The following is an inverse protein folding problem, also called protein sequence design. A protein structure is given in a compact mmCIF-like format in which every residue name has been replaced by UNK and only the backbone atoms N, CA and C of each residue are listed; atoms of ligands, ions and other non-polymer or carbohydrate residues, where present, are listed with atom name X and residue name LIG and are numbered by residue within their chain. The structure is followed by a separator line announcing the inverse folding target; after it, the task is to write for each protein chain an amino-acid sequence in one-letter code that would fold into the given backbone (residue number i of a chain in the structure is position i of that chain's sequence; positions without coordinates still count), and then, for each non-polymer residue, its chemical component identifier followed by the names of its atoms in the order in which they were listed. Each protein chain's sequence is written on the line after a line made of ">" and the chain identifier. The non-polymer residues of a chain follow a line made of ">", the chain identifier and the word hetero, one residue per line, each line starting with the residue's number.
data_IF_731681950030
#
_entry.id   IF_731681950030
#
_cell.length_a   1.000
_cell.length_b   1.000
_cell.length_c   1.000
_cell.angle_alpha   90.00
_cell.angle_beta   90.00
_cell.angle_gamma   90.00
#
_symmetry.space_group_name_H-M   'P 1'
#
loop_
_entity.id
_entity.type
_entity.pdbx_description
1 polymer ?
#
# COMPACT_ATOMS: atom_id res chain seq x y z
N UNK A 1 -14.90 -21.20 6.05
CA UNK A 1 -13.11 -21.01 5.97
C UNK A 1 -12.94 -19.78 7.18
N UNK A 2 -11.77 -19.73 8.07
CA UNK A 2 -11.44 -18.81 8.86
C UNK A 2 -10.66 -17.50 7.80
N UNK A 3 -12.10 -16.45 7.88
CA UNK A 3 -11.16 -15.28 6.86
C UNK A 3 -9.94 -15.17 7.96
N UNK A 4 -8.83 -14.55 7.86
CA UNK A 4 -7.51 -14.40 8.61
C UNK A 4 -8.14 -12.75 8.83
N UNK A 5 -7.88 -12.35 9.76
CA UNK A 5 -8.01 -10.62 10.10
C UNK A 5 -7.26 -9.92 10.02
N UNK A 6 -7.68 -9.23 8.45
CA UNK A 6 -6.77 -8.24 7.79
C UNK A 6 -6.81 -7.26 9.04
N UNK A 7 -5.24 -6.85 9.16
CA UNK A 7 -4.87 -5.96 10.50
C UNK A 7 -4.89 -4.73 9.65
N UNK A 8 -6.45 -3.92 9.58
CA UNK A 8 -6.10 -2.84 9.41
C UNK A 8 -7.09 -2.05 10.44
N UNK A 9 -7.53 -1.02 10.37
CA UNK A 9 -8.51 -0.28 11.55
C UNK A 9 -9.62 -0.52 11.04
N UNK A 10 -10.75 -1.29 11.86
CA UNK A 10 -12.11 -1.69 11.16
C UNK A 10 -13.02 -0.39 10.82
N UNK A 11 -12.43 1.07 11.26
CA UNK A 11 -13.67 1.97 10.24
C UNK A 11 -12.86 1.93 9.09
N UNK A 12 -11.93 1.19 8.36
CA UNK A 12 -11.33 1.44 6.79
C UNK A 12 -12.03 0.22 6.39
N UNK A 13 -11.91 -1.00 7.74
CA UNK A 13 -12.63 -1.87 6.42
C UNK A 13 -14.19 -1.46 6.67
N UNK A 14 -15.02 -0.98 7.35
CA UNK A 14 -16.34 -0.92 7.22
C UNK A 14 -16.85 0.20 6.40
N UNK A 15 -15.55 0.82 5.79
CA UNK A 15 -15.98 2.03 4.66
C UNK A 15 -15.32 0.81 3.42
N UNK A 16 -14.49 0.21 3.52
CA UNK A 16 -14.31 -0.78 2.12
C UNK A 16 -15.62 -1.85 2.13
N UNK A 17 -15.88 -2.50 2.86
CA UNK A 17 -17.33 -3.01 2.95
C UNK A 17 -18.87 -2.62 2.28
N UNK A 18 -18.61 -1.16 2.60
CA UNK A 18 -19.32 -0.27 1.77
C UNK A 18 -19.46 0.30 0.38
N UNK A 19 -18.34 0.14 -0.72
CA UNK A 19 -17.90 0.06 -1.94
C UNK A 19 -18.67 -1.00 -2.49
N UNK A 20 -19.35 -0.51 -3.53
CA UNK A 20 -20.25 -1.67 -4.72
C UNK A 20 -19.99 -2.29 -5.11
N UNK A 21 -18.25 -1.78 -6.19
CA UNK A 21 -17.31 -2.52 -6.80
C UNK A 21 -16.49 -1.88 -6.47
N UNK A 22 -15.60 -2.39 -7.80
CA UNK A 22 -13.80 -1.43 -8.11
C UNK A 22 -13.92 -0.31 -7.96
N UNK A 23 -13.41 0.56 -6.72
CA UNK A 23 -13.32 1.77 -6.53
C UNK A 23 -12.12 2.21 -6.26
N UNK A 24 -12.05 3.24 -7.70
CA UNK A 24 -11.33 4.42 -8.19
C UNK A 24 -11.14 5.22 -7.26
N UNK A 25 -10.60 6.05 -6.85
CA UNK A 25 -10.21 6.86 -5.79
C UNK A 25 -9.06 7.84 -6.39
N UNK A 26 -9.45 9.15 -5.99
CA UNK A 26 -8.36 10.46 -6.16
C UNK A 26 -8.31 10.77 -4.79
N UNK A 27 -6.78 11.43 -5.08
CA UNK A 27 -6.02 11.76 -3.75
C UNK A 27 -5.12 12.57 -3.59
N UNK A 28 -4.72 14.32 -3.54
CA UNK A 28 -4.01 14.85 -3.79
C UNK A 28 -3.23 14.77 -5.33
N UNK A 29 -4.51 15.09 -6.12
CA UNK A 29 -4.43 14.78 -7.87
C UNK A 29 -3.98 13.29 -8.07
N UNK A 30 -3.91 12.30 -7.48
CA UNK A 30 -3.30 11.04 -8.00
C UNK A 30 -4.57 10.41 -8.02
N UNK A 31 -4.93 9.54 -8.79
CA UNK A 31 -5.75 8.26 -8.88
C UNK A 31 -5.26 7.34 -8.17
N UNK A 32 -6.06 6.39 -7.74
CA UNK A 32 -5.65 4.71 -7.12
C UNK A 32 -6.77 3.85 -7.11
N UNK A 33 -7.00 2.71 -7.33
CA UNK A 33 -7.46 1.66 -7.47
C UNK A 33 -7.41 0.97 -5.96
N UNK A 34 -8.56 1.15 -5.07
CA UNK A 34 -8.82 0.24 -4.21
C UNK A 34 -8.72 -0.98 -4.13
N UNK A 35 -7.60 -1.78 -3.17
CA UNK A 35 -8.35 -3.21 -3.28
C UNK A 35 -9.51 -3.22 -2.02
N UNK A 36 -10.42 -4.16 -2.76
CA UNK A 36 -11.56 -4.97 -2.55
C UNK A 36 -10.75 -5.90 -1.23
N UNK A 37 -12.15 -5.86 0.02
CA UNK A 37 -11.38 -6.58 1.28
C UNK A 37 -11.21 -8.37 0.87
N UNK A 38 -11.79 -8.76 -0.20
CA UNK A 38 -11.54 -10.23 -0.97
C UNK A 38 -10.27 -10.10 -1.86
N UNK A 39 -9.67 -9.28 -2.21
CA UNK A 39 -8.53 -9.03 -3.36
C UNK A 39 -7.29 -8.98 -2.10
N UNK A 40 -7.44 -8.14 -1.28
CA UNK A 40 -6.37 -7.60 -0.22
C UNK A 40 -6.22 -9.17 0.20
N UNK A 41 -6.60 -10.38 0.25
CA UNK A 41 -6.66 -11.81 0.88
C UNK A 41 -5.94 -12.73 -0.20
N UNK A 42 -6.20 -12.31 -1.60
CA UNK A 42 -6.03 -13.14 -2.69
C UNK A 42 -4.50 -13.25 -2.83
N UNK A 43 -3.59 -14.36 -3.05
CA UNK A 43 -2.60 -14.45 -3.15
C UNK A 43 -2.20 -14.53 -4.56
N UNK A 44 -1.20 -13.53 -4.77
CA UNK A 44 -0.59 -13.38 -5.97
C UNK A 44 0.89 -13.64 -6.15
N UNK A 45 0.98 -14.24 -7.50
CA UNK A 45 2.26 -14.77 -7.97
C UNK A 45 3.54 -14.21 -8.92
N UNK A 46 4.09 -13.34 -8.21
CA UNK A 46 5.01 -12.42 -9.03
C UNK A 46 6.76 -13.12 -8.86
N UNK A 47 7.09 -13.32 -9.76
CA UNK A 47 8.56 -13.59 -9.98
C UNK A 47 8.69 -15.12 -9.02
N UNK A 48 7.80 -16.13 -9.68
CA UNK A 48 7.82 -17.56 -8.62
C UNK A 48 7.97 -17.48 -6.90
N UNK A 49 7.55 -16.25 -6.80
CA UNK A 49 6.75 -15.69 -5.39
C UNK A 49 4.90 -15.37 -4.75
N UNK A 50 4.61 -16.45 -4.20
CA UNK A 50 3.07 -16.51 -4.07
C UNK A 50 3.14 -15.19 -2.71
N UNK A 51 2.39 -14.57 -2.84
CA UNK A 51 2.64 -13.34 -1.69
C UNK A 51 1.48 -13.06 -1.48
N UNK A 52 0.05 -12.85 -0.32
CA UNK A 52 -0.64 -11.77 -0.33
C UNK A 52 -0.63 -10.87 -0.77
N UNK A 53 -2.20 -10.12 -1.32
CA UNK A 53 -2.26 -8.93 -2.33
C UNK A 53 -1.56 -7.96 -0.98
N UNK A 54 -1.84 -8.06 -0.03
CA UNK A 54 -2.00 -7.05 1.16
C UNK A 54 -0.06 -6.69 1.41
N UNK A 55 0.83 -8.31 1.23
CA UNK A 55 2.10 -7.87 1.79
C UNK A 55 2.95 -7.76 0.03
N UNK A 56 2.73 -7.42 -1.08
CA UNK A 56 3.42 -6.99 -2.02
C UNK A 56 4.28 -6.18 -1.72
N UNK A 57 3.98 -4.85 -0.94
CA UNK A 57 5.08 -3.73 -0.41
C UNK A 57 6.59 -5.05 0.02
N UNK A 58 6.23 -6.08 0.91
CA UNK A 58 7.58 -6.68 1.34
C UNK A 58 7.82 -7.85 0.05
N UNK A 59 7.96 -7.80 -0.89
CA UNK A 59 8.26 -8.33 -1.68
C UNK A 59 9.09 -7.67 -2.91
N UNK A 60 8.45 -6.32 -3.24
CA UNK A 60 8.84 -5.31 -4.06
C UNK A 60 10.40 -4.88 -3.52
N UNK A 61 10.40 -4.75 -1.87
CA UNK A 61 11.34 -4.28 -1.24
C UNK A 61 12.52 -5.55 -1.57
N UNK A 62 12.29 -6.79 -1.34
CA UNK A 62 12.85 -7.89 -1.54
C UNK A 62 13.85 -7.64 -2.96
N UNK A 63 13.01 -7.44 -3.60
CA UNK A 63 13.06 -7.64 -5.41
C UNK A 63 14.48 -6.01 -5.56
N UNK A 64 14.05 -5.15 -4.82
CA UNK A 64 14.81 -3.75 -5.34
C UNK A 64 16.25 -4.17 -4.76
N UNK A 65 15.81 -4.89 -3.41
CA UNK A 65 17.46 -4.99 -2.54
C UNK A 65 18.15 -5.96 -3.01
N UNK A 66 17.79 -7.35 -4.08
CA UNK A 66 18.64 -7.98 -4.63
C UNK A 66 19.21 -7.77 -5.68
N UNK A 67 18.58 -6.67 -6.36
CA UNK A 67 18.96 -5.87 -7.51
C UNK A 67 20.25 -5.36 -7.21
N UNK A 68 19.77 -3.90 -6.46
CA UNK A 68 20.68 -2.87 -6.35
C UNK A 68 21.88 -2.85 -4.94
N UNK A 69 21.73 -3.76 -4.39
CA UNK A 69 22.28 -4.15 -3.08
C UNK A 69 22.07 -2.93 -1.86
N UNK A 70 20.82 -2.06 -1.95
CA UNK A 70 20.88 -1.11 -1.25
C UNK A 70 19.78 -2.02 0.10
N UNK A 71 20.09 -0.75 1.24
CA UNK A 71 19.03 -0.85 2.10
C UNK A 71 18.11 0.31 3.16
N UNK A 72 17.75 1.17 1.66
CA UNK A 72 17.13 2.28 2.50
C UNK A 72 16.69 2.80 0.55
N UNK A 73 15.92 3.53 0.77
CA UNK A 73 15.26 4.07 -0.09
C UNK A 73 15.09 5.73 0.33
N UNK A 74 14.62 6.95 -0.37
CA UNK A 74 14.61 8.51 0.06
C UNK A 74 13.13 8.53 -0.04
N UNK A 75 12.22 9.66 0.80
CA UNK A 75 11.59 10.31 0.29
C UNK A 75 11.17 11.69 -0.57
N UNK A 76 10.33 12.10 -0.76
CA UNK A 76 9.68 12.98 -1.24
C UNK A 76 10.56 14.32 -0.64
N UNK A 77 11.26 14.88 0.65
CA UNK A 77 11.78 15.62 1.43
C UNK A 77 13.31 15.15 1.51
N UNK A 78 13.76 13.89 0.70
CA UNK A 78 15.03 13.53 0.78
C UNK A 78 15.71 13.01 2.13
N UNK A 79 14.80 12.14 3.46
CA UNK A 79 14.62 11.46 4.08
C UNK A 79 15.02 9.99 3.74
N UNK A 80 16.15 9.06 4.47
CA UNK A 80 16.14 7.88 4.55
C UNK A 80 15.47 6.99 4.99
N UNK A 81 14.35 6.14 3.73
CA UNK A 81 13.25 5.19 4.44
C UNK A 81 13.61 4.03 4.25
N UNK A 82 14.37 3.11 5.47
CA UNK A 82 15.29 1.80 5.46
C UNK A 82 13.90 0.96 4.80
N UNK A 83 14.10 0.16 3.44
CA UNK A 83 13.09 -0.86 3.38
C UNK A 83 12.95 -1.72 4.59
N UNK A 84 13.42 -2.13 5.42
CA UNK A 84 12.91 -3.09 6.45
C UNK A 84 11.96 -2.71 6.57
N UNK A 85 11.41 -1.12 7.17
CA UNK A 85 10.11 -0.32 7.76
C UNK A 85 9.30 -0.86 6.45
N UNK A 86 9.49 -0.20 5.27
CA UNK A 86 8.40 -0.42 4.15
C UNK A 86 8.09 -2.02 3.74
N UNK A 87 8.69 -2.68 4.00
CA UNK A 87 8.38 -4.38 3.95
C UNK A 87 7.56 -4.45 5.01
N UNK A 88 7.11 -4.11 6.21
CA UNK A 88 6.40 -4.11 6.91
C UNK A 88 4.94 -3.52 6.66
N UNK A 89 4.94 -2.60 5.87
CA UNK A 89 3.43 -1.84 5.28
C UNK A 89 2.02 -2.55 4.16
N UNK A 90 1.43 -2.61 4.57
CA UNK A 90 0.15 -3.27 4.11
C UNK A 90 -0.39 -2.46 2.45
N UNK A 91 0.18 -3.39 1.73
CA UNK A 91 -0.73 -2.63 0.39
C UNK A 91 -2.30 -2.74 0.61
N UNK A 92 -2.89 -1.92 -0.38
CA UNK A 92 -4.41 -1.47 0.29
C UNK A 92 -5.05 -0.92 -1.08
N UNK A 93 -3.82 -0.73 -2.18
CA UNK A 93 -4.62 -0.53 -3.39
C UNK A 93 -3.76 -0.05 -3.89
N UNK A 94 -3.39 0.34 -5.65
CA UNK A 94 -2.47 0.54 -6.36
C UNK A 94 -2.65 1.49 -7.81
N UNK A 95 -1.53 2.17 -8.31
CA UNK A 95 -2.03 2.61 -9.80
C UNK A 95 -0.20 2.01 -10.53
N UNK A 96 -1.40 1.58 -11.86
CA UNK A 96 -0.26 0.35 -12.44
C UNK A 96 0.58 -0.11 -11.52
N UNK A 97 1.57 0.09 -11.54
CA UNK A 97 3.15 -0.79 -11.14
C UNK A 97 3.15 -0.06 -9.31
N UNK A 98 2.42 1.10 -8.94
CA UNK A 98 2.65 1.60 -8.08
C UNK A 98 1.96 0.97 -6.59
N UNK A 99 2.07 0.96 -5.57
CA UNK A 99 1.49 0.50 -4.84
C UNK A 99 1.18 1.87 -3.96
N UNK A 100 -0.17 1.80 -3.29
CA UNK A 100 -0.92 2.83 -2.46
C UNK A 100 -0.23 1.39 -0.74
N UNK A 101 0.66 1.95 0.12
CA UNK A 101 0.33 1.25 1.29
C UNK A 101 -0.01 1.85 2.46
N UNK A 102 -0.27 1.15 3.69
CA UNK A 102 -0.49 1.83 5.29
C UNK A 102 0.84 1.36 5.77
N UNK A 103 1.34 2.13 6.92
CA UNK A 103 2.05 1.86 7.94
C UNK A 103 1.61 1.38 9.29
N UNK A 104 1.39 0.14 9.74
CA UNK A 104 1.33 -0.07 11.16
C UNK A 104 1.51 0.43 12.36
N UNK A 105 3.02 0.65 12.11
CA UNK A 105 3.90 1.37 13.16
C UNK A 105 3.87 2.85 13.03
N UNK A 106 3.56 3.30 12.53
CA UNK A 106 3.09 4.90 12.20
C UNK A 106 1.46 5.54 12.07
N UNK A 107 0.90 5.06 12.93
CA UNK A 107 -0.62 5.12 12.89
C UNK A 107 -1.35 4.51 11.72
N UNK A 108 -0.93 3.71 10.93
CA UNK A 108 -1.72 4.07 9.80
C UNK A 108 -1.26 4.68 8.59
N UNK A 109 -0.44 5.35 8.75
CA UNK A 109 0.02 6.72 7.63
C UNK A 109 0.02 6.25 6.69
N UNK A 110 -0.29 6.84 5.57
CA UNK A 110 -0.83 6.09 4.12
C UNK A 110 0.39 6.85 3.26
N UNK A 111 0.92 5.72 2.90
CA UNK A 111 2.73 5.75 1.76
C UNK A 111 1.83 5.44 0.16
N UNK A 112 2.63 6.49 -0.50
CA UNK A 112 3.07 5.89 -2.02
C UNK A 112 3.93 5.49 -2.20
N UNK A 113 3.93 4.26 -2.70
CA UNK A 113 5.66 3.23 -2.44
C UNK A 113 5.51 3.30 -3.81
N UNK A 114 7.23 3.72 -4.81
CA UNK A 114 7.19 3.77 -6.17
C UNK A 114 8.13 2.60 -6.55
N UNK A 115 7.80 1.09 -6.93
CA UNK A 115 8.81 0.27 -7.19
C UNK A 115 9.63 0.23 -8.23
N UNK A 116 9.09 0.71 -9.25
CA UNK A 116 9.78 1.26 -10.09
C UNK A 116 10.57 2.67 -10.60
N UNK A 117 10.60 3.38 -9.82
CA UNK A 117 11.23 4.97 -9.51
C UNK A 117 12.70 4.53 -8.35
N UNK A 118 12.84 3.37 -8.37
CA UNK A 118 13.74 2.80 -7.30
C UNK A 118 13.70 2.34 -5.85
N UNK A 119 12.00 2.65 -5.99
CA UNK A 119 11.42 2.05 -4.68
C UNK A 119 11.47 3.46 -4.02
N UNK A 120 11.21 4.79 -4.38
CA UNK A 120 11.29 5.81 -4.12
C UNK A 120 9.98 5.74 -3.26
N UNK A 121 9.64 6.89 -1.75
CA UNK A 121 8.24 6.77 -1.06
C UNK A 121 7.46 8.66 -0.93
N UNK A 122 6.73 8.67 -0.91
CA UNK A 122 5.56 9.37 -0.43
C UNK A 122 4.80 9.43 0.53
N UNK A 123 4.65 10.84 1.59
CA UNK A 123 3.67 10.47 2.38
C UNK A 123 2.05 11.20 2.72
N UNK A 124 1.54 10.46 1.76
CA UNK A 124 -0.10 10.96 1.28
C UNK A 124 -0.75 11.65 2.57
N UNK A 125 -0.78 10.65 3.54
CA UNK A 125 -1.55 10.93 4.88
C UNK A 125 -0.88 10.74 5.98
N UNK A 126 -1.02 11.53 7.62
CA UNK A 126 -0.71 10.62 8.68
C UNK A 126 -1.73 9.40 9.28
N UNK A 127 -2.61 9.16 8.60
CA UNK A 127 -3.67 8.26 8.86
C UNK A 127 -4.39 7.93 7.83
N UNK A 128 -5.20 6.68 7.98
CA UNK A 128 -6.22 6.21 6.84
C UNK A 128 -7.37 7.00 7.41
N UNK A 129 -7.72 7.58 8.70
CA UNK A 129 -8.81 8.75 8.60
C UNK A 129 -8.65 9.69 7.91
N UNK A 130 -7.36 10.53 8.00
CA UNK A 130 -7.17 11.78 7.10
C UNK A 130 -7.20 11.20 5.72
N UNK A 131 -6.99 10.32 5.36
CA UNK A 131 -6.81 10.08 3.80
C UNK A 131 -8.48 9.88 3.33
N UNK A 132 -9.07 9.47 3.88
CA UNK A 132 -10.53 8.81 3.79
C UNK A 132 -11.57 10.21 3.46
N UNK A 133 -11.02 11.37 4.44
CA UNK A 133 -11.55 12.51 4.85
C UNK A 133 -11.50 13.39 3.54
N UNK A 134 -10.16 13.13 2.54
CA UNK A 134 -9.44 13.60 1.82
C UNK A 134 -9.86 12.91 0.54
N UNK A 135 -10.12 11.87 0.54
CA UNK A 135 -10.67 11.09 -0.58
C UNK A 135 -11.68 11.49 -1.33
N UNK A 136 -11.59 11.04 -2.86
CA UNK A 136 -12.94 11.87 -3.86
C UNK A 136 -13.06 10.16 -4.49
N UNK A 137 -14.02 9.75 -4.23
CA UNK A 137 -14.36 8.63 -5.24
C UNK A 137 -14.67 8.70 -6.11
N UNK A 138 -14.09 8.15 -7.32
CA UNK A 138 -14.71 8.78 -9.17
C UNK A 138 -15.74 7.36 -9.16
N UNK A 139 -16.48 7.95 -10.24
CA UNK A 139 -17.59 6.91 -10.93
C UNK A 139 -17.51 6.57 -12.49
#
# INVERSE_FOLDING_TARGET
>A
MTTEKLNLPDNYLLWLDSLEAEAYAEFEEREWEIASREELQELLEIDDFEVAYIDQANLYVKLIQDITGDSHTMDDEGNRIPFSLIGTWLTIGYDNEDLLCVDPADNFAVWGFYPNEGGDVEKLANNLDEFLEGLELLE
#
